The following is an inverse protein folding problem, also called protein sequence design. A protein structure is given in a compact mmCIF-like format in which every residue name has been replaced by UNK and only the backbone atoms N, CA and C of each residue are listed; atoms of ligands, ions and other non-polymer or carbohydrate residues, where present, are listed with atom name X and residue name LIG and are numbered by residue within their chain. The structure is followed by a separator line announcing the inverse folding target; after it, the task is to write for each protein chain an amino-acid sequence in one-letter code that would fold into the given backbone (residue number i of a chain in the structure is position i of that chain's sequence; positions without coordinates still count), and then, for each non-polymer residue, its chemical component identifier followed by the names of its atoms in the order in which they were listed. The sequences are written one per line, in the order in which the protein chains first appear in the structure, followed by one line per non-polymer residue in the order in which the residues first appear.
data_IF_976534051039
#
_entry.id   IF_976534051039
#
_cell.length_a   1.000
_cell.length_b   1.000
_cell.length_c   1.000
_cell.angle_alpha   90.00
_cell.angle_beta   90.00
_cell.angle_gamma   90.00
#
_symmetry.space_group_name_H-M   'P 1'
#
loop_
_entity.id
_entity.type
_entity.pdbx_description
1 polymer ?
#
# COMPACT_ATOMS: atom_id res chain seq x y z
N UNK A 1 25.13 -12.21 -10.83
CA UNK A 1 24.36 -12.86 -9.90
C UNK A 1 23.57 -12.21 -9.20
N UNK A 2 22.28 -12.01 -9.02
CA UNK A 2 21.54 -11.68 -8.10
C UNK A 2 21.77 -11.68 -6.73
N UNK A 3 21.96 -10.61 -5.40
CA UNK A 3 22.48 -11.06 -4.58
C UNK A 3 20.85 -10.44 -3.70
N UNK A 4 21.12 -11.62 -3.01
CA UNK A 4 19.33 -11.80 -2.25
C UNK A 4 19.14 -11.79 -0.60
N UNK A 5 19.20 -10.79 -0.01
CA UNK A 5 19.03 -10.80 1.35
C UNK A 5 17.40 -11.36 2.12
N UNK A 6 18.16 -12.36 2.96
CA UNK A 6 16.73 -13.12 3.73
C UNK A 6 16.29 -12.19 4.82
N UNK A 7 15.17 -11.69 4.96
CA UNK A 7 14.53 -11.36 6.32
C UNK A 7 13.83 -12.28 7.32
N UNK A 8 13.72 -12.69 8.28
CA UNK A 8 12.36 -13.29 8.55
C UNK A 8 12.80 -13.53 10.11
N UNK A 9 12.15 -13.30 11.16
CA UNK A 9 12.60 -13.92 12.70
C UNK A 9 12.24 -15.36 12.62
N UNK A 10 12.18 -16.17 11.86
CA UNK A 10 12.15 -17.81 11.99
C UNK A 10 13.57 -18.52 11.59
N UNK A 11 14.16 -18.60 11.99
CA UNK A 11 15.24 -19.60 11.87
C UNK A 11 15.34 -20.52 10.95
N UNK A 12 14.09 -21.48 11.02
CA UNK A 12 14.09 -22.52 9.84
C UNK A 12 13.41 -22.12 8.51
N UNK A 13 13.02 -21.17 8.60
CA UNK A 13 12.42 -20.73 7.37
C UNK A 13 13.79 -19.71 6.62
N UNK A 14 14.43 -19.11 7.45
CA UNK A 14 15.70 -18.29 6.91
C UNK A 14 16.90 -19.93 6.22
N UNK A 15 16.89 -20.86 6.58
CA UNK A 15 17.93 -21.82 6.41
C UNK A 15 17.15 -22.35 5.48
N UNK A 16 15.72 -22.74 5.29
CA UNK A 16 15.05 -23.34 4.12
C UNK A 16 15.37 -22.42 3.16
N UNK A 17 15.36 -21.43 3.47
CA UNK A 17 15.09 -20.65 2.10
C UNK A 17 15.89 -20.08 1.02
N UNK A 18 17.55 -20.01 2.13
CA UNK A 18 18.95 -19.76 1.91
C UNK A 18 19.11 -20.93 1.25
N UNK A 19 19.31 -22.29 1.81
CA UNK A 19 19.42 -23.54 0.81
C UNK A 19 18.69 -23.78 -0.76
N UNK A 20 17.42 -23.35 -0.40
CA UNK A 20 16.90 -23.64 -1.58
C UNK A 20 17.11 -22.43 -2.90
N UNK A 21 16.99 -21.11 -2.42
CA UNK A 21 17.55 -20.17 -3.20
C UNK A 21 19.26 -20.24 -3.44
N UNK A 22 19.98 -20.63 -2.72
CA UNK A 22 21.41 -21.11 -3.29
C UNK A 22 21.23 -22.05 -4.54
N UNK A 23 20.13 -23.09 -4.54
CA UNK A 23 20.64 -23.89 -5.72
C UNK A 23 20.07 -23.78 -7.10
N UNK A 24 19.37 -22.04 -6.87
CA UNK A 24 19.15 -21.38 -7.87
C UNK A 24 19.78 -20.95 -9.00
N UNK A 25 19.84 -20.67 -10.40
CA UNK A 25 20.97 -20.29 -11.04
C UNK A 25 20.44 -18.67 -11.23
N UNK A 26 21.82 -18.21 -10.96
CA UNK A 26 21.63 -16.71 -11.21
C UNK A 26 21.48 -16.17 -9.87
N UNK A 27 21.41 -16.58 -8.98
CA UNK A 27 20.98 -16.24 -7.26
C UNK A 27 22.53 -16.74 -6.09
N UNK A 28 22.66 -15.44 -5.58
CA UNK A 28 23.43 -15.56 -4.46
C UNK A 28 22.71 -15.03 -3.49
N UNK A 29 22.81 -15.80 -2.08
CA UNK A 29 22.05 -15.56 -1.03
C UNK A 29 22.82 -14.88 -0.45
N UNK A 30 23.38 -13.48 -0.20
CA UNK A 30 24.52 -12.54 0.65
C UNK A 30 24.21 -12.07 2.25
N UNK A 31 23.18 -12.38 2.71
CA UNK A 31 22.78 -12.40 3.91
C UNK A 31 21.55 -12.52 4.80
N UNK A 32 21.59 -13.68 6.03
CA UNK A 32 20.30 -13.82 6.19
C UNK A 32 20.18 -13.07 8.03
N UNK A 33 18.92 -12.13 8.31
CA UNK A 33 18.75 -11.85 9.31
C UNK A 33 17.41 -11.82 10.28
N UNK A 34 17.38 -11.50 11.06
CA UNK A 34 16.31 -12.10 11.90
C UNK A 34 15.12 -10.73 11.82
N UNK A 35 15.85 -9.49 12.10
CA UNK A 35 14.97 -8.29 12.35
C UNK A 35 15.35 -7.05 11.68
N UNK A 36 14.23 -6.63 11.24
CA UNK A 36 14.68 -5.04 10.49
C UNK A 36 15.74 -3.83 10.55
N UNK A 37 16.35 -4.33 11.83
CA UNK A 37 17.45 -3.62 12.43
C UNK A 37 19.01 -3.56 11.75
N UNK A 38 18.94 -5.36 11.95
CA UNK A 38 20.21 -6.08 11.55
C UNK A 38 19.76 -6.16 9.89
N UNK A 39 18.55 -5.94 9.04
CA UNK A 39 18.47 -5.39 7.65
C UNK A 39 19.31 -4.35 7.57
N UNK A 40 19.06 -3.57 8.10
CA UNK A 40 19.90 -1.85 7.74
C UNK A 40 21.20 -1.93 8.17
N UNK A 41 21.67 -2.69 8.80
CA UNK A 41 23.17 -3.07 8.93
C UNK A 41 23.72 -4.06 8.57
N UNK A 42 22.75 -4.43 7.59
CA UNK A 42 23.74 -6.04 6.95
C UNK A 42 23.73 -4.95 5.37
N UNK A 43 22.59 -4.29 5.18
CA UNK A 43 23.03 -3.25 4.06
C UNK A 43 24.19 -2.44 3.71
N UNK A 44 24.74 -2.05 4.49
CA UNK A 44 25.95 -0.99 4.79
C UNK A 44 27.18 -2.69 4.27
N UNK A 45 26.99 -3.53 5.09
CA UNK A 45 28.36 -4.23 4.31
C UNK A 45 28.72 -4.94 2.96
N UNK A 46 27.20 -5.11 2.83
CA UNK A 46 27.02 -6.06 1.22
C UNK A 46 25.64 -5.82 1.27
N UNK A 47 25.32 -4.54 -0.30
CA UNK A 47 24.01 -4.25 -0.41
C UNK A 47 23.45 -4.76 -1.39
N UNK A 48 21.99 -5.67 -1.40
CA UNK A 48 21.39 -6.83 -2.18
C UNK A 48 20.99 -6.00 -3.30
N UNK A 49 20.80 -6.71 -3.94
CA UNK A 49 19.31 -6.41 -5.04
C UNK A 49 18.48 -6.93 -4.86
N UNK A 50 17.76 -7.74 -4.07
CA UNK A 50 16.19 -7.93 -3.35
C UNK A 50 16.90 -8.19 -2.20
N UNK A 51 15.67 -7.96 -1.09
CA UNK A 51 15.39 -8.48 -0.15
C UNK A 51 13.89 -9.22 0.11
N UNK A 52 14.11 -10.40 0.47
CA UNK A 52 12.85 -11.02 0.56
C UNK A 52 12.38 -10.71 2.21
N UNK A 53 11.10 -10.34 2.51
CA UNK A 53 10.98 -9.57 3.89
C UNK A 53 9.75 -10.19 4.60
N UNK A 54 10.24 -10.40 5.95
CA UNK A 54 8.58 -10.87 6.45
C UNK A 54 8.54 -9.53 7.52
N UNK A 55 6.74 -9.74 7.70
CA UNK A 55 6.44 -8.31 7.93
C UNK A 55 6.56 -8.72 9.50
N UNK A 56 6.21 -9.74 10.47
CA UNK A 56 6.73 -10.15 11.58
C UNK A 56 7.72 -10.23 11.83
N UNK A 57 8.46 -9.27 12.32
CA UNK A 57 9.97 -9.82 13.07
C UNK A 57 10.04 -8.35 14.46
N UNK A 58 10.71 -9.25 15.46
CA UNK A 58 11.02 -8.50 16.71
C UNK A 58 11.62 -6.97 16.13
N UNK A 59 11.64 -6.36 17.49
CA UNK A 59 12.10 -4.46 17.27
C UNK A 59 11.92 -4.19 16.43
N UNK A 60 12.06 -4.42 14.89
CA UNK A 60 11.75 -3.38 13.27
C UNK A 60 10.62 -4.38 12.83
N UNK A 61 9.49 -4.06 12.48
CA UNK A 61 8.63 -4.97 11.34
C UNK A 61 8.70 -4.46 10.27
N UNK A 62 8.65 -5.55 9.17
CA UNK A 62 9.46 -5.65 7.84
C UNK A 62 8.49 -4.50 7.13
N UNK A 63 7.43 -3.63 7.50
CA UNK A 63 7.01 -2.80 6.56
C UNK A 63 7.61 -1.82 6.93
N UNK A 64 7.65 -1.40 8.12
CA UNK A 64 8.40 0.02 8.79
C UNK A 64 10.07 -0.16 8.16
N UNK A 65 10.55 -1.53 8.09
CA UNK A 65 11.64 -1.63 7.58
C UNK A 65 11.48 -1.37 6.40
N UNK A 66 10.79 -1.83 5.73
CA UNK A 66 10.88 -1.38 3.97
C UNK A 66 10.90 0.02 3.55
N UNK A 67 9.99 0.68 4.28
CA UNK A 67 10.04 2.40 4.18
C UNK A 67 11.16 3.05 4.84
N UNK A 68 12.22 2.13 5.87
CA UNK A 68 13.17 2.88 5.73
C UNK A 68 14.43 2.50 4.88
N UNK A 69 14.32 1.36 4.42
CA UNK A 69 15.11 1.14 3.31
C UNK A 69 15.07 1.86 1.85
N UNK A 70 13.78 1.90 1.51
CA UNK A 70 13.28 2.08 0.26
C UNK A 70 13.64 3.96 0.22
N UNK A 71 13.57 5.11 1.83
CA UNK A 71 13.79 6.10 1.93
C UNK A 71 15.73 6.65 1.35
N UNK A 72 16.46 5.78 2.17
CA UNK A 72 17.64 5.36 2.17
C UNK A 72 18.61 4.77 0.46
N UNK A 73 17.59 3.50 0.23
CA UNK A 73 18.40 3.12 -0.82
C UNK A 73 16.91 2.34 -1.69
N UNK A 74 16.64 3.57 -2.53
CA UNK A 74 15.78 3.27 -3.29
C UNK A 74 15.51 2.13 -4.56
N UNK A 75 16.53 2.12 -5.17
CA UNK A 75 17.43 0.94 -5.80
C UNK A 75 16.79 -0.59 -5.55
N UNK A 76 17.03 -0.84 -4.17
CA UNK A 76 16.87 -2.10 -3.78
C UNK A 76 15.45 -2.85 -3.71
N UNK A 77 15.43 -3.37 -4.34
CA UNK A 77 13.94 -4.29 -4.45
C UNK A 77 13.51 -4.74 -3.64
N UNK A 78 12.28 -4.60 -2.62
CA UNK A 78 11.73 -5.57 -1.56
C UNK A 78 10.30 -6.26 -2.11
N UNK A 79 10.92 -7.99 -1.56
CA UNK A 79 9.41 -8.62 -1.73
C UNK A 79 8.94 -9.37 -0.70
N UNK A 80 8.07 -8.30 0.19
CA UNK A 80 7.37 -8.92 1.13
C UNK A 80 6.90 -10.69 1.06
N UNK A 81 6.99 -11.79 2.05
CA UNK A 81 7.04 -12.62 1.88
C UNK A 81 6.82 -13.27 3.47
N UNK A 82 5.20 -13.70 3.26
CA UNK A 82 4.64 -13.53 4.81
C UNK A 82 3.42 -14.45 5.08
N UNK A 83 3.11 -15.01 6.08
CA UNK A 83 2.29 -15.66 6.47
C UNK A 83 0.46 -14.61 6.59
N UNK A 84 0.94 -13.41 6.70
CA UNK A 84 -0.07 -12.44 6.50
C UNK A 84 -0.72 -11.67 5.18
N UNK A 85 -2.06 -11.95 5.37
CA UNK A 85 -2.32 -10.78 3.95
C UNK A 85 -3.70 -10.14 4.27
N UNK A 86 -3.64 -9.54 6.02
CA UNK A 86 -4.34 -8.77 6.43
C UNK A 86 -3.91 -7.19 5.89
N UNK A 87 -4.93 -6.34 5.23
CA UNK A 87 -5.05 -5.35 4.17
C UNK A 87 -4.22 -4.35 4.48
N UNK A 88 -4.23 -3.75 5.80
CA UNK A 88 -3.12 -2.90 6.64
C UNK A 88 -1.80 -2.77 6.39
N UNK A 89 -0.97 -3.97 6.26
CA UNK A 89 0.07 -4.39 6.03
C UNK A 89 0.32 -4.34 4.32
N UNK A 90 -0.59 -5.11 4.00
CA UNK A 90 -0.72 -4.50 2.13
C UNK A 90 -0.42 -3.85 2.06
N UNK A 91 -1.73 -2.50 2.21
CA UNK A 91 -1.39 -1.22 1.52
C UNK A 91 -0.05 -0.72 2.39
N UNK A 92 0.37 -0.93 3.39
CA UNK A 92 1.57 -0.26 4.01
C UNK A 92 2.83 -0.34 3.58
N UNK A 93 2.86 -1.92 3.17
CA UNK A 93 3.65 -2.16 2.54
C UNK A 93 4.29 -1.52 0.94
N UNK A 94 3.29 -1.80 0.03
CA UNK A 94 3.02 -1.08 -0.94
C UNK A 94 3.45 0.06 -1.21
N UNK A 95 2.90 1.01 -0.50
CA UNK A 95 2.91 2.39 -0.58
C UNK A 95 4.60 2.85 0.02
N UNK A 96 4.54 2.08 0.60
CA UNK A 96 6.15 2.31 0.96
C UNK A 96 7.34 1.48 -0.07
N UNK A 97 7.14 1.18 -1.20
CA UNK A 97 7.55 0.59 -2.15
C UNK A 97 7.91 -0.65 -2.20
N UNK A 98 7.36 -1.55 -1.78
CA UNK A 98 8.07 -3.02 -1.73
C UNK A 98 7.37 -3.09 -3.56
N UNK A 99 7.81 -3.76 -3.67
CA UNK A 99 8.23 -4.22 -5.40
C UNK A 99 7.69 -6.13 -5.21
N UNK A 100 7.29 -6.58 -4.43
CA UNK A 100 6.41 -7.65 -4.35
C UNK A 100 5.88 -7.51 -3.26
N UNK A 101 4.30 -8.80 -3.32
CA UNK A 101 3.80 -8.89 -1.85
C UNK A 101 3.42 -10.58 -2.08
N UNK A 102 4.15 -11.53 -1.31
CA UNK A 102 3.84 -12.87 -1.71
C UNK A 102 3.19 -13.84 -0.01
N UNK A 103 2.49 -14.42 -0.22
CA UNK A 103 2.34 -15.65 0.87
C UNK A 103 3.16 -16.78 1.21
N UNK A 104 3.72 -16.73 2.09
CA UNK A 104 4.78 -18.17 2.43
C UNK A 104 4.31 -19.28 1.95
N UNK A 105 3.40 -19.36 1.25
CA UNK A 105 2.49 -20.89 0.42
C UNK A 105 2.96 -20.67 -0.95
N UNK A 106 3.44 -19.78 -1.06
CA UNK A 106 4.09 -19.92 -2.48
C UNK A 106 5.17 -21.10 -3.38
N UNK A 107 5.15 -21.89 -4.16
CA UNK A 107 6.26 -22.41 -4.88
C UNK A 107 7.81 -22.02 -5.06
N UNK A 108 8.69 -22.19 -4.44
CA UNK A 108 10.43 -22.15 -5.17
C UNK A 108 10.34 -21.43 -6.17
N UNK A 109 9.99 -22.31 -7.41
CA UNK A 109 10.10 -22.13 -8.87
C UNK A 109 9.20 -20.76 -8.66
N UNK A 110 8.38 -20.15 -8.01
CA UNK A 110 7.15 -19.11 -8.31
C UNK A 110 7.78 -18.16 -7.35
N UNK A 111 8.53 -18.09 -6.31
CA UNK A 111 10.04 -17.29 -5.59
C UNK A 111 10.95 -16.87 -6.41
N UNK A 112 11.40 -17.47 -7.01
CA UNK A 112 12.47 -17.23 -7.71
C UNK A 112 12.48 -16.70 -9.04
N UNK A 113 10.98 -17.07 -9.74
CA UNK A 113 10.33 -16.00 -10.70
C UNK A 113 9.92 -14.57 -10.53
N UNK A 114 9.47 -14.93 -8.92
CA UNK A 114 8.83 -13.30 -8.40
C UNK A 114 10.72 -12.16 -8.39
N UNK A 115 11.71 -13.21 -7.55
CA UNK A 115 12.89 -12.35 -8.08
C UNK A 115 13.36 -11.91 -9.31
N UNK A 116 13.23 -12.59 -10.10
CA UNK A 116 13.71 -12.12 -11.60
C UNK A 116 12.86 -11.21 -12.20
N UNK A 117 11.68 -11.09 -11.70
CA UNK A 117 10.67 -9.86 -12.09
C UNK A 117 10.46 -9.04 -11.94
N UNK A 118 11.02 -8.85 -10.69
CA UNK A 118 11.30 -7.50 -9.51
C UNK A 118 12.70 -6.87 -9.70
N UNK A 119 13.56 -7.31 -10.31
CA UNK A 119 14.78 -7.12 -10.51
C UNK A 119 14.69 -6.28 -11.51
N UNK A 120 14.12 -7.19 -12.88
CA UNK A 120 14.00 -6.39 -14.28
C UNK A 120 12.81 -5.11 -14.16
N UNK A 121 12.44 -5.08 -13.12
CA UNK A 121 11.56 -3.65 -13.12
C UNK A 121 9.97 -3.96 -13.03
N UNK A 122 9.69 -5.33 -12.82
CA UNK A 122 8.07 -5.71 -12.66
C UNK A 122 7.95 -5.64 -11.47
N UNK A 123 6.64 -5.69 -11.15
CA UNK A 123 6.22 -6.31 -9.73
C UNK A 123 5.57 -7.56 -9.66
N UNK A 124 5.32 -8.74 -8.38
CA UNK A 124 4.76 -9.91 -8.58
C UNK A 124 4.01 -9.58 -7.21
N UNK A 125 2.67 -10.27 -7.45
CA UNK A 125 1.47 -9.68 -5.96
C UNK A 125 0.87 -11.08 -6.59
N UNK A 126 0.25 -11.97 -5.16
CA UNK A 126 -0.44 -12.61 -5.57
C UNK A 126 -1.71 -12.41 -6.23
N UNK A 127 -2.53 -12.98 -6.70
CA UNK A 127 -3.87 -12.76 -7.61
C UNK A 127 -5.04 -12.62 -6.14
N UNK A 128 -5.17 -13.24 -5.17
CA UNK A 128 -5.59 -13.05 -3.87
C UNK A 128 -5.48 -11.18 -3.37
N UNK A 129 -4.10 -11.52 -3.39
CA UNK A 129 -3.64 -9.74 -2.64
C UNK A 129 -3.78 -8.71 -3.75
N UNK A 130 -3.87 -8.95 -5.18
CA UNK A 130 -4.12 -8.18 -6.30
C UNK A 130 -5.49 -7.32 -6.02
N UNK A 131 -6.60 -8.78 -5.76
CA UNK A 131 -8.03 -8.18 -5.97
C UNK A 131 -7.87 -7.16 -4.77
N UNK A 132 -7.58 -7.43 -3.65
CA UNK A 132 -7.80 -6.74 -2.38
C UNK A 132 -7.13 -5.00 -2.86
N UNK A 133 -5.88 -5.06 -3.61
CA UNK A 133 -5.80 -3.85 -3.94
C UNK A 133 -6.05 -3.23 -4.54
N UNK A 134 -6.72 -3.70 -5.84
CA UNK A 134 -8.15 -2.86 -6.66
C UNK A 134 -9.10 -2.42 -6.15
N UNK A 135 -9.60 -3.35 -5.56
CA UNK A 135 -10.75 -2.95 -4.33
C UNK A 135 -10.35 -1.95 -3.65
N UNK A 136 -9.73 -1.76 -3.01
CA UNK A 136 -9.10 -0.46 -2.15
C UNK A 136 -8.88 0.62 -3.20
N UNK A 137 -7.94 0.22 -4.17
CA UNK A 137 -7.44 1.77 -5.13
C UNK A 137 -8.91 2.32 -5.83
N UNK A 138 -10.15 1.57 -6.37
CA UNK A 138 -11.20 1.82 -6.61
C UNK A 138 -12.17 2.40 -5.43
N UNK A 139 -12.28 2.32 -4.32
CA UNK A 139 -12.61 2.96 -3.10
C UNK A 139 -11.69 4.25 -2.52
N UNK A 140 -10.17 4.35 -2.79
CA UNK A 140 -9.91 5.54 -2.85
C UNK A 140 -9.98 6.50 -4.20
N UNK A 141 -10.40 5.95 -5.11
CA UNK A 141 -10.53 7.20 -6.32
C UNK A 141 -12.07 7.24 -6.45
N UNK A 142 -12.83 6.54 -5.70
CA UNK A 142 -14.15 6.66 -5.74
C UNK A 142 -14.05 8.28 -4.57
N UNK A 143 -13.10 8.07 -3.41
CA UNK A 143 -13.19 9.20 -2.59
C UNK A 143 -12.57 10.79 -3.14
N UNK A 144 -11.22 10.05 -4.01
CA UNK A 144 -10.61 11.64 -4.34
C UNK A 144 -11.20 12.25 -4.85
N UNK A 145 -12.75 11.77 -5.95
CA UNK A 145 -13.41 12.67 -6.60
C UNK A 145 -14.21 13.44 -5.67
N UNK A 146 -14.04 12.92 -4.59
CA UNK A 146 -14.62 14.24 -3.81
C UNK A 146 -13.58 15.40 -3.67
N UNK A 147 -14.22 16.45 -4.08
CA UNK A 147 -13.16 17.94 -4.41
C UNK A 147 -12.64 18.07 -3.17
N UNK A 148 -10.85 18.22 -3.43
CA UNK A 148 -10.21 19.06 -2.30
C UNK A 148 -10.80 20.66 -2.36
N UNK A 149 -11.75 20.60 -1.60
CA UNK A 149 -12.09 22.62 -1.82
C UNK A 149 -10.88 22.99 -0.50
N UNK A 150 -10.15 23.90 -1.10
CA UNK A 150 -9.21 24.67 -0.25
C UNK A 150 -9.72 24.76 1.08
N UNK A 151 -8.25 24.41 2.15
CA UNK A 151 -9.06 24.38 3.46
C UNK A 151 -9.48 25.88 4.11
N UNK A 152 -9.37 26.56 3.35
CA UNK A 152 -9.51 28.46 4.04
C UNK A 152 -10.72 28.46 3.68
N UNK A 153 -11.65 28.17 3.39
CA UNK A 153 -13.08 28.61 3.01
C UNK A 153 -14.37 28.11 3.38
N UNK A 154 -13.32 25.97 3.90
CA UNK A 154 -14.64 25.03 4.61
C UNK A 154 -14.83 25.52 5.88
N UNK A 155 -14.20 26.26 6.84
CA UNK A 155 -14.53 26.18 8.33
C UNK A 155 -15.64 26.72 8.63
N UNK A 156 -16.71 27.03 8.07
CA UNK A 156 -17.92 27.62 8.32
C UNK A 156 -18.94 26.29 8.05
N UNK A 157 -18.65 25.00 7.10
CA UNK A 157 -19.61 24.32 6.28
C UNK A 157 -19.74 22.96 7.10
N UNK A 158 -21.27 23.65 8.04
CA UNK A 158 -21.75 22.94 8.07
C UNK A 158 -21.91 21.30 7.83
N UNK A 159 -22.05 20.06 8.68
CA UNK A 159 -22.01 18.39 8.58
C UNK A 159 -23.67 18.35 7.58
N UNK A 160 -24.55 19.10 7.56
CA UNK A 160 -25.22 18.79 6.57
C UNK A 160 -25.39 19.59 4.95
N UNK A 161 -24.87 20.56 5.26
CA UNK A 161 -24.43 21.38 3.92
C UNK A 161 -23.34 20.48 2.99
N UNK A 162 -22.60 19.59 4.22
CA UNK A 162 -21.51 18.62 3.48
C UNK A 162 -22.27 18.27 2.69
N UNK A 163 -23.41 17.25 3.17
CA UNK A 163 -24.11 15.98 2.41
C UNK A 163 -24.74 16.75 1.39
N UNK A 164 -24.98 17.45 1.62
CA UNK A 164 -25.77 18.52 -0.07
C UNK A 164 -24.67 18.39 -0.93
N UNK A 165 -23.65 19.01 -0.43
CA UNK A 165 -22.48 19.49 -1.70
C UNK A 165 -22.32 18.23 -2.00
N UNK A 166 -21.93 16.87 -1.79
CA UNK A 166 -21.37 15.29 -2.65
C UNK A 166 -22.18 14.93 -3.22
N UNK A 167 -24.13 15.09 -2.75
CA UNK A 167 -25.02 15.06 -3.76
C UNK A 167 -25.05 15.85 -4.89
N UNK A 168 -24.43 17.27 -4.74
CA UNK A 168 -24.22 17.89 -5.91
C UNK A 168 -23.03 17.56 -6.93
N UNK A 169 -21.99 17.08 -6.29
CA UNK A 169 -20.76 16.76 -6.74
C UNK A 169 -21.14 15.12 -7.56
N UNK A 170 -22.55 14.33 -6.91
CA UNK A 170 -22.44 13.64 -7.82
C UNK A 170 -23.32 14.08 -9.25
N UNK A 171 -23.74 14.65 -9.54
CA UNK A 171 -24.46 15.21 -10.08
C UNK A 171 -26.16 15.04 -10.41
N UNK A 172 -26.55 15.20 -9.16
CA UNK A 172 -27.90 15.07 -9.03
C UNK A 172 -28.53 16.07 -8.41
N UNK A 173 -30.30 16.00 -9.56
CA UNK A 173 -30.89 16.76 -9.03
C UNK A 173 -31.62 17.27 -7.74
N UNK A 174 -31.91 18.60 -7.76
CA UNK A 174 -32.78 19.11 -6.63
C UNK A 174 -33.76 17.77 -5.67
N UNK A 175 -34.50 17.42 -6.71
CA UNK A 175 -35.37 16.36 -6.57
C UNK A 175 -34.93 15.01 -6.16
N UNK A 176 -33.58 14.72 -6.48
CA UNK A 176 -33.16 13.36 -6.48
C UNK A 176 -32.46 13.62 -4.47
N UNK A 177 -31.65 15.21 -4.37
CA UNK A 177 -30.77 15.09 -3.19
C UNK A 177 -32.03 15.21 -2.42
N UNK A 178 -32.81 15.73 -2.29
CA UNK A 178 -34.34 15.82 -1.49
C UNK A 178 -34.61 14.19 -1.05
N UNK A 179 -35.13 13.87 -1.98
CA UNK A 179 -35.30 12.32 -1.68
C UNK A 179 -34.19 11.03 -1.06
N UNK A 180 -32.89 11.64 -1.56
CA UNK A 180 -32.24 10.53 -0.72
C UNK A 180 -31.45 11.33 0.72
N UNK A 181 -31.66 12.69 1.14
CA UNK A 181 -31.24 13.12 2.32
C UNK A 181 -32.72 13.46 3.21
N UNK A 182 -33.85 13.06 2.67
CA UNK A 182 -35.35 12.95 3.21
C UNK A 182 -35.38 14.68 3.62
N UNK A 183 -35.32 15.40 2.75
CA UNK A 183 -35.42 17.01 2.61
C UNK A 183 -36.37 17.08 1.78
N UNK A 184 -37.28 18.40 2.04
CA UNK A 184 -37.71 19.25 0.78
C UNK A 184 -37.59 19.75 -0.08
N UNK A 185 -37.56 19.61 -1.39
CA UNK A 185 -36.48 20.28 -2.03
C UNK A 185 -36.62 21.96 -2.00
N UNK A 186 -37.34 22.47 -1.32
CA UNK A 186 -37.18 23.63 -0.87
C UNK A 186 -36.00 24.02 0.31
N UNK A 187 -35.74 23.11 1.30
CA UNK A 187 -34.95 22.92 1.74
C UNK A 187 -33.44 23.03 1.23
N UNK A 188 -33.48 21.54 -0.02
CA UNK A 188 -32.38 21.55 -0.63
C UNK A 188 -31.82 22.69 -1.43
N UNK A 189 -32.71 23.70 -1.83
CA UNK A 189 -32.44 25.04 -2.44
C UNK A 189 -31.98 25.97 -1.21
N UNK A 190 -32.05 25.91 -0.26
CA UNK A 190 -31.67 26.60 0.67
C UNK A 190 -30.41 26.52 1.58
N UNK A 191 -30.21 25.17 1.11
CA UNK A 191 -28.48 24.70 1.78
C UNK A 191 -28.01 25.06 0.53
N UNK A 192 -27.96 24.88 -0.59
CA UNK A 192 -27.40 25.22 -2.14
C UNK A 192 -26.72 26.80 -2.25
N UNK A 193 -28.32 27.54 -1.70
CA UNK A 193 -27.62 28.90 -1.83
C UNK A 193 -27.07 29.67 -0.66
N UNK A 194 -27.09 28.59 0.70
CA UNK A 194 -26.38 29.69 1.67
C UNK A 194 -24.59 28.66 1.21
N UNK A 195 -24.45 27.72 0.72
CA UNK A 195 -23.12 26.82 0.45
C UNK A 195 -22.79 28.27 -0.36
N UNK A 196 -23.35 28.13 -1.59
CA UNK A 196 -22.63 29.57 -2.68
C UNK A 196 -22.16 30.73 -2.13
N UNK A 197 -23.29 30.83 -1.14
CA UNK A 197 -22.53 32.36 -0.31
C UNK A 197 -21.47 32.38 0.50
N UNK A 198 -21.22 30.68 1.24
CA UNK A 198 -20.34 30.38 2.26
C UNK A 198 -18.76 30.56 1.43
N UNK A 199 -19.04 29.79 0.11
CA UNK A 199 -17.81 29.34 -0.61
C UNK A 199 -17.62 30.67 -1.50
N UNK A 200 -18.44 32.01 -1.66
CA UNK A 200 -18.49 33.27 -2.31
C UNK A 200 -18.52 32.93 -4.06
N UNK A 201 -19.60 31.86 -3.98
CA UNK A 201 -19.80 31.26 -5.64
C UNK A 201 -21.06 32.26 -6.05
N UNK A 202 -21.33 32.28 -7.23
CA UNK A 202 -22.24 33.09 -8.03
C UNK A 202 -22.79 31.72 -8.70
#
# INVERSE_FOLDING_TARGET
MIKVMIADDQELIRQSLEIVLSTKPGIEVVSTVADGFEVLESIKKCKPDVILMDIRMPKMDGVYCTKMVKEQYPDIKIIILTTFDDDEFVFSALKYGASGYLLKGVSMDGLHQAILTVVNGGAMINPDIATKVFKKFSQMVTSSYAIQVDDKNVADISNREMKVIQQVGFGLSNKEISQKLFLSEGTVRNYLSTILSKLDLR
#
